data_IF_805363363445
#
_entry.id   IF_805363363445
#
_cell.length_a   1.000
_cell.length_b   1.000
_cell.length_c   1.000
_cell.angle_alpha   90.00
_cell.angle_beta   90.00
_cell.angle_gamma   90.00
#
_symmetry.space_group_name_H-M   'P 1'
#
loop_
_entity.id
_entity.type
_entity.pdbx_description
1 polymer ?
#
# COMPACT_ATOMS: atom_id res chain seq x y z
N UNK A 1 2.63 7.73 23.27
CA UNK A 1 3.63 9.23 23.71
C UNK A 1 3.55 9.06 25.18
N UNK A 2 2.95 9.21 26.08
CA UNK A 2 3.92 9.12 27.56
C UNK A 2 4.35 8.49 28.24
N UNK A 3 4.60 7.26 27.81
CA UNK A 3 5.59 5.98 28.13
C UNK A 3 7.09 6.25 27.07
N UNK A 4 6.85 6.55 25.97
CA UNK A 4 7.99 7.01 25.34
C UNK A 4 8.61 7.85 25.71
N UNK A 5 8.06 9.28 26.62
CA UNK A 5 8.73 10.20 27.72
C UNK A 5 9.24 10.01 28.95
N UNK A 6 8.71 8.65 29.50
CA UNK A 6 9.10 8.22 30.59
C UNK A 6 10.63 7.37 30.55
N UNK A 7 10.95 7.13 29.41
CA UNK A 7 11.84 6.20 28.71
C UNK A 7 13.15 6.89 28.18
N UNK A 8 12.88 8.27 27.55
CA UNK A 8 13.83 9.21 27.35
C UNK A 8 13.99 10.02 28.71
N UNK A 9 13.04 10.04 30.08
CA UNK A 9 13.74 10.80 31.08
C UNK A 9 14.40 10.11 32.27
N UNK A 10 14.16 8.43 31.85
CA UNK A 10 15.08 7.80 33.01
C UNK A 10 16.64 7.22 31.86
N UNK A 11 16.07 7.39 30.79
CA UNK A 11 17.27 7.47 30.13
C UNK A 11 18.64 8.56 30.26
N UNK A 12 18.38 9.89 30.38
CA UNK A 12 18.79 10.96 30.97
C UNK A 12 19.23 11.47 32.55
N UNK A 13 18.92 10.47 33.41
CA UNK A 13 19.29 9.84 34.99
C UNK A 13 20.12 9.56 35.10
N UNK A 14 20.32 8.69 34.17
CA UNK A 14 21.95 7.50 34.73
C UNK A 14 23.47 8.39 33.70
N UNK A 15 22.82 9.23 33.31
CA UNK A 15 24.24 10.32 32.62
C UNK A 15 24.77 11.18 33.36
N UNK A 16 24.66 11.48 34.40
CA UNK A 16 25.42 12.64 35.30
C UNK A 16 25.76 12.11 36.69
N UNK A 17 26.38 10.82 36.53
CA UNK A 17 27.04 10.98 37.80
C UNK A 17 28.25 9.60 37.72
N UNK A 18 29.56 10.06 37.11
CA UNK A 18 30.56 9.51 36.04
C UNK A 18 31.37 10.81 36.04
N UNK A 19 32.75 11.46 36.37
CA UNK A 19 33.19 12.21 35.75
C UNK A 19 34.52 11.46 34.76
N UNK A 20 34.09 11.03 33.46
CA UNK A 20 35.06 10.52 32.62
C UNK A 20 36.12 11.27 31.97
N UNK A 21 36.93 10.67 31.60
CA UNK A 21 38.16 11.29 31.27
C UNK A 21 38.28 12.14 29.88
N UNK A 22 38.37 13.31 29.39
CA UNK A 22 37.75 14.19 28.71
C UNK A 22 38.08 13.79 27.34
N UNK A 23 38.78 12.65 27.21
CA UNK A 23 39.56 11.98 25.68
C UNK A 23 38.63 10.83 25.00
N UNK A 24 37.81 10.40 26.17
CA UNK A 24 36.15 9.27 26.07
C UNK A 24 35.05 10.64 25.64
N UNK A 25 34.82 11.37 25.86
CA UNK A 25 33.70 12.31 25.69
C UNK A 25 33.24 12.40 23.99
N UNK A 26 34.92 12.36 23.10
CA UNK A 26 34.73 12.71 21.45
C UNK A 26 34.43 11.54 21.29
N UNK A 27 34.55 10.21 21.32
CA UNK A 27 34.22 8.94 20.43
C UNK A 27 32.55 8.56 20.86
N UNK A 28 32.40 9.09 22.23
CA UNK A 28 31.02 8.80 22.71
C UNK A 28 29.81 9.29 21.86
N UNK A 29 29.92 10.69 21.23
CA UNK A 29 28.73 11.82 20.56
C UNK A 29 29.04 11.11 19.15
N UNK A 30 30.38 10.16 19.22
CA UNK A 30 29.92 9.86 17.22
C UNK A 30 29.10 8.43 17.72
N UNK A 31 29.52 7.83 18.58
CA UNK A 31 29.12 6.26 18.47
C UNK A 31 27.27 6.60 18.45
N UNK A 32 26.86 7.68 19.47
CA UNK A 32 25.08 7.90 19.58
C UNK A 32 25.00 8.59 18.60
N UNK A 33 25.90 9.49 17.84
CA UNK A 33 25.35 10.17 16.61
C UNK A 33 25.46 8.94 14.96
N UNK A 34 25.73 8.04 15.20
CA UNK A 34 25.66 6.96 14.15
C UNK A 34 24.35 5.31 14.30
N UNK A 35 24.29 5.58 15.62
CA UNK A 35 23.50 4.76 16.41
C UNK A 35 22.22 5.59 15.84
N UNK A 36 21.82 6.71 16.28
CA UNK A 36 20.88 7.41 16.02
C UNK A 36 20.51 7.52 14.47
N UNK A 37 21.33 8.36 13.52
CA UNK A 37 21.05 7.93 12.55
C UNK A 37 21.18 6.48 11.92
N UNK A 38 20.99 5.41 12.56
CA UNK A 38 21.04 4.54 12.05
C UNK A 38 19.50 3.97 12.45
N UNK A 39 18.75 4.53 14.02
CA UNK A 39 17.42 3.98 14.01
C UNK A 39 16.69 5.30 13.22
N UNK A 40 17.26 5.98 12.65
CA UNK A 40 16.62 7.27 11.90
C UNK A 40 16.09 6.35 10.28
N UNK A 41 17.27 5.95 10.15
CA UNK A 41 16.74 4.79 8.78
C UNK A 41 16.50 3.76 8.52
N UNK A 42 16.35 3.35 9.78
CA UNK A 42 15.20 1.84 9.72
C UNK A 42 14.06 2.71 9.84
N UNK A 43 13.74 3.47 10.61
CA UNK A 43 12.08 4.18 10.99
C UNK A 43 11.58 4.74 9.15
N UNK A 44 12.26 5.11 8.65
CA UNK A 44 12.38 5.79 7.44
C UNK A 44 11.56 4.84 6.27
N UNK A 45 13.27 3.75 6.27
CA UNK A 45 12.17 2.37 5.71
C UNK A 45 11.22 1.02 6.29
N UNK A 46 10.36 1.59 7.12
CA UNK A 46 9.63 1.11 7.86
C UNK A 46 8.35 1.23 7.33
N UNK A 47 8.39 2.70 6.84
CA UNK A 47 7.37 3.60 6.78
C UNK A 47 7.07 3.88 4.69
N UNK A 48 7.87 2.89 3.66
CA UNK A 48 7.79 2.85 2.41
C UNK A 48 6.81 1.52 2.05
N UNK A 49 6.49 0.44 2.98
CA UNK A 49 5.48 -0.49 2.95
C UNK A 49 4.12 -0.48 2.67
N UNK A 50 3.65 0.87 2.78
CA UNK A 50 2.01 0.71 2.87
C UNK A 50 1.31 1.27 1.62
N UNK A 51 1.67 0.88 0.28
CA UNK A 51 1.43 1.35 -1.11
C UNK A 51 1.48 0.07 -2.09
N UNK A 52 2.68 -0.98 -1.82
CA UNK A 52 3.52 -1.67 -2.84
C UNK A 52 2.63 -2.73 -2.16
N UNK A 53 1.09 -3.08 -2.51
CA UNK A 53 0.50 -4.51 -2.22
C UNK A 53 -0.08 -4.68 -3.84
N UNK A 54 0.40 -5.53 -4.91
CA UNK A 54 -0.48 -5.32 -6.07
C UNK A 54 -1.94 -5.65 -5.56
N UNK A 55 -2.83 -5.21 -5.68
CA UNK A 55 -3.74 -5.11 -5.63
C UNK A 55 -4.29 -6.07 -7.32
N UNK A 56 -5.37 -6.60 -7.18
CA UNK A 56 -5.89 -7.65 -8.41
C UNK A 56 -5.72 -6.84 -9.28
N UNK A 57 -4.78 -7.11 -10.48
CA UNK A 57 -4.81 -6.07 -11.43
C UNK A 57 -3.81 -4.86 -11.77
N UNK A 58 -3.50 -4.52 -10.83
CA UNK A 58 -2.57 -3.62 -10.38
C UNK A 58 -1.40 -3.75 -11.15
N UNK A 59 -0.39 -3.05 -12.51
CA UNK A 59 0.19 -2.95 -12.60
C UNK A 59 1.86 -2.46 -11.88
N UNK A 60 2.94 -3.18 -11.54
CA UNK A 60 4.43 -2.26 -11.14
C UNK A 60 4.58 -0.69 -11.66
N UNK A 61 4.68 -0.80 -13.01
CA UNK A 61 4.79 0.48 -13.92
C UNK A 61 4.12 1.60 -13.10
N UNK A 62 5.29 2.29 -13.39
CA UNK A 62 5.16 4.01 -13.16
C UNK A 62 3.50 4.82 -14.40
N UNK A 63 3.88 4.16 -15.13
CA UNK A 63 2.80 4.49 -16.40
C UNK A 63 2.21 3.21 -16.88
N UNK A 64 0.90 3.06 -17.18
CA UNK A 64 -0.18 2.12 -17.33
C UNK A 64 -0.91 2.36 -18.31
N UNK A 65 -1.07 2.71 -19.20
CA UNK A 65 -2.56 2.89 -20.25
C UNK A 65 -3.40 2.05 -20.40
N UNK A 66 -2.82 0.42 -20.66
CA UNK A 66 -4.11 -0.43 -20.87
C UNK A 66 -3.34 -2.09 -20.37
N UNK A 67 -3.76 -2.01 -18.94
CA UNK A 67 -3.14 -3.48 -18.00
C UNK A 67 -4.53 -4.35 -18.05
N UNK A 68 -4.46 -5.18 -18.87
CA UNK A 68 -5.25 -6.02 -18.64
C UNK A 68 -5.01 -7.41 -18.04
N UNK A 69 -5.80 -7.48 -16.08
CA UNK A 69 -5.81 -8.73 -15.65
C UNK A 69 -7.30 -9.32 -15.49
N UNK A 70 -6.92 -11.11 -15.55
CA UNK A 70 -8.50 -11.73 -15.61
C UNK A 70 -7.99 -12.03 -13.88
N UNK A 71 -9.13 -12.66 -12.95
CA UNK A 71 -8.54 -13.51 -11.97
C UNK A 71 -8.68 -14.90 -12.25
N UNK A 72 -7.69 -15.73 -11.80
CA UNK A 72 -7.67 -16.82 -12.05
C UNK A 72 -8.49 -18.17 -11.41
N UNK A 73 -9.63 -17.38 -10.98
CA UNK A 73 -10.60 -18.07 -10.65
C UNK A 73 -12.05 -18.10 -12.33
N UNK A 74 -12.19 -19.23 -12.91
CA UNK A 74 -12.77 -19.77 -13.91
C UNK A 74 -13.66 -20.39 -13.93
N UNK A 75 -14.82 -19.98 -13.63
CA UNK A 75 -16.26 -21.30 -13.20
C UNK A 75 -16.70 -21.47 -14.68
N UNK A 76 -16.01 -22.93 -15.34
CA UNK A 76 -16.64 -23.67 -16.45
C UNK A 76 -18.05 -23.63 -16.49
N UNK A 77 -18.85 -23.74 -15.62
CA UNK A 77 -20.00 -24.77 -15.37
C UNK A 77 -20.91 -23.24 -15.77
N UNK A 78 -20.78 -22.21 -15.57
CA UNK A 78 -21.56 -20.97 -16.12
C UNK A 78 -21.44 -20.79 -17.90
N UNK A 79 -22.66 -20.42 -18.43
CA UNK A 79 -22.08 -19.10 -19.55
C UNK A 79 -22.21 -18.36 -19.33
N UNK A 80 -20.95 -17.08 -19.89
CA UNK A 80 -20.45 -16.45 -20.40
C UNK A 80 -21.43 -15.16 -21.03
N UNK A 81 -23.01 -15.11 -20.99
CA UNK A 81 -23.87 -14.96 -21.50
C UNK A 81 -24.48 -13.69 -21.28
N UNK A 82 -24.42 -12.57 -20.14
CA UNK A 82 -23.94 -11.51 -19.34
C UNK A 82 -22.95 -11.47 -19.46
N UNK A 83 -22.67 -9.92 -18.99
CA UNK A 83 -21.47 -9.09 -18.74
C UNK A 83 -22.26 -7.87 -17.45
N UNK A 84 -21.55 -7.54 -16.36
CA UNK A 84 -21.84 -6.26 -16.25
C UNK A 84 -20.36 -5.37 -15.62
N UNK A 85 -20.25 -3.94 -15.88
CA UNK A 85 -19.08 -3.22 -15.70
C UNK A 85 -18.75 -2.30 -14.56
N UNK A 86 -18.17 -2.61 -13.69
CA UNK A 86 -18.10 -1.44 -12.13
C UNK A 86 -16.59 -0.85 -12.59
N UNK A 87 -16.87 0.26 -12.00
CA UNK A 87 -15.32 1.12 -12.42
C UNK A 87 -15.18 1.96 -11.02
N UNK A 88 -13.95 2.55 -10.63
CA UNK A 88 -13.43 3.69 -9.79
C UNK A 88 -12.39 4.64 -10.63
N UNK A 89 -12.43 5.32 -9.69
CA UNK A 89 -11.09 6.08 -10.05
C UNK A 89 -10.68 7.35 -9.18
N UNK A 90 -9.55 7.08 -9.13
CA UNK A 90 -8.50 7.98 -8.03
C UNK A 90 -7.80 9.25 -9.06
N UNK A 91 -7.97 10.62 -8.08
CA UNK A 91 -7.16 11.69 -8.52
C UNK A 91 -6.34 11.99 -7.73
N UNK A 92 -4.84 12.06 -7.63
CA UNK A 92 -3.88 12.41 -6.42
C UNK A 92 -4.37 11.34 -5.09
N UNK A 93 -5.63 12.07 -4.45
CA UNK A 93 -5.48 11.76 -3.10
C UNK A 93 -7.39 11.66 -2.85
N UNK A 94 -7.97 11.91 -4.13
CA UNK A 94 -9.56 11.42 -3.89
C UNK A 94 -9.65 10.42 -4.71
N UNK A 95 -10.32 9.71 -4.25
CA UNK A 95 -10.82 8.23 -4.78
C UNK A 95 -12.46 8.23 -4.76
N UNK A 96 -13.41 8.13 -5.95
CA UNK A 96 -14.52 7.90 -5.95
C UNK A 96 -14.99 6.86 -7.06
N UNK A 97 -16.36 6.09 -6.90
CA UNK A 97 -16.62 4.95 -7.57
C UNK A 97 -16.45 3.49 -6.41
N UNK A 98 -16.78 2.19 -7.54
CA UNK A 98 -17.52 1.59 -6.66
C UNK A 98 -16.40 0.37 -7.71
N UNK A 99 -15.68 -0.08 -7.96
CA UNK A 99 -15.10 -1.32 -8.53
C UNK A 99 -15.24 -2.25 -8.06
N UNK A 100 -16.25 -3.25 -7.24
CA UNK A 100 -16.35 -4.32 -6.97
C UNK A 100 -16.93 -5.08 -7.74
N UNK A 101 -16.72 -6.46 -7.83
CA UNK A 101 -17.35 -7.52 -8.57
C UNK A 101 -18.95 -7.90 -7.93
N UNK A 102 -19.45 -7.17 -6.68
CA UNK A 102 -20.67 -6.89 -6.39
C UNK A 102 -21.64 -5.68 -7.30
N UNK A 103 -20.56 -4.60 -8.05
CA UNK A 103 -21.19 -3.65 -8.33
C UNK A 103 -21.20 -4.32 -9.88
N UNK A 104 -20.32 -4.60 -10.04
CA UNK A 104 -20.26 -5.22 -11.20
C UNK A 104 -21.69 -6.30 -12.14
N UNK A 105 -21.82 -7.49 -11.01
CA UNK A 105 -22.94 -8.19 -10.87
C UNK A 105 -24.21 -7.63 -11.20
N UNK A 106 -24.39 -6.43 -9.79
CA UNK A 106 -25.69 -5.58 -9.58
C UNK A 106 -25.72 -4.87 -11.34
N UNK A 107 -25.30 -4.31 -11.69
CA UNK A 107 -25.44 -3.70 -13.03
C UNK A 107 -25.64 -4.51 -13.95
N UNK A 108 -25.07 -6.22 -14.26
CA UNK A 108 -25.27 -7.03 -15.35
C UNK A 108 -26.21 -7.93 -15.14
N UNK A 109 -27.04 -7.75 -13.94
CA UNK A 109 -28.08 -8.44 -13.41
C UNK A 109 -27.56 -9.68 -13.10
N UNK A 110 -26.21 -10.17 -12.68
CA UNK A 110 -25.61 -11.70 -12.43
C UNK A 110 -26.03 -12.24 -11.35
N UNK A 111 -25.94 -13.83 -11.68
CA UNK A 111 -26.67 -14.37 -10.51
C UNK A 111 -25.11 -15.27 -10.05
N UNK A 112 -24.04 -15.53 -10.47
CA UNK A 112 -23.13 -15.96 -11.04
C UNK A 112 -21.98 -15.77 -11.88
N UNK A 113 -20.76 -16.45 -11.14
CA UNK A 113 -19.54 -15.26 -12.21
C UNK A 113 -18.83 -16.53 -12.85
N UNK A 114 -18.45 -16.43 -14.14
CA UNK A 114 -17.48 -17.35 -15.04
C UNK A 114 -16.53 -16.69 -14.86
N UNK A 115 -16.22 -15.71 -15.33
CA UNK A 115 -14.71 -15.27 -14.99
C UNK A 115 -14.90 -13.43 -14.91
N UNK A 116 -13.86 -12.93 -14.31
CA UNK A 116 -13.48 -11.33 -14.09
C UNK A 116 -12.03 -10.74 -14.38
N UNK A 117 -12.62 -9.57 -15.66
CA UNK A 117 -11.42 -8.99 -15.78
C UNK A 117 -11.35 -7.53 -15.26
N UNK A 118 -10.17 -7.10 -15.08
CA UNK A 118 -9.34 -5.56 -14.68
C UNK A 118 -8.90 -5.09 -15.33
N UNK A 119 -9.22 -3.86 -16.01
CA UNK A 119 -8.54 -3.27 -16.74
C UNK A 119 -8.00 -2.05 -15.69
N UNK A 120 -6.98 -1.50 -15.77
CA UNK A 120 -6.12 -0.97 -14.72
C UNK A 120 -4.99 0.17 -15.82
N UNK A 121 -5.39 1.43 -15.19
CA UNK A 121 -4.98 2.76 -15.84
C UNK A 121 -4.48 3.46 -14.62
N UNK A 122 -3.38 3.52 -14.84
CA UNK A 122 -2.05 4.73 -13.75
C UNK A 122 -0.81 5.36 -14.79
N UNK A 123 -1.31 6.49 -14.17
CA UNK A 123 -0.53 7.36 -14.78
C UNK A 123 0.42 8.43 -13.69
N UNK A 124 1.49 7.85 -13.83
CA UNK A 124 2.41 8.34 -12.48
C UNK A 124 2.38 8.26 -11.10
N UNK A 125 1.10 7.60 -11.11
CA UNK A 125 -0.09 7.57 -9.54
C UNK A 125 -0.90 9.03 -9.07
N UNK A 126 -0.53 9.69 -10.10
CA UNK A 126 -1.77 10.85 -9.73
C UNK A 126 -3.06 10.96 -10.54
N UNK A 127 -2.86 10.12 -11.04
CA UNK A 127 -4.49 9.34 -12.27
C UNK A 127 -4.15 7.72 -11.84
N UNK A 128 -5.51 7.01 -11.57
CA UNK A 128 -5.34 5.66 -11.70
C UNK A 128 -7.30 5.69 -11.55
N UNK A 129 -7.29 4.64 -12.88
CA UNK A 129 -8.78 4.03 -12.88
C UNK A 129 -8.63 2.68 -13.03
N UNK A 130 -9.99 2.03 -12.39
CA UNK A 130 -10.12 0.38 -12.19
C UNK A 130 -11.54 0.17 -12.89
N UNK A 131 -11.34 -0.85 -13.74
CA UNK A 131 -12.43 -0.88 -14.53
C UNK A 131 -12.21 -2.57 -14.10
N UNK A 132 -13.88 -3.22 -13.18
CA UNK A 132 -13.58 -4.51 -13.34
C UNK A 132 -15.06 -4.90 -14.08
N UNK A 133 -14.86 -5.95 -15.20
CA UNK A 133 -15.55 -6.51 -15.97
C UNK A 133 -16.11 -7.98 -15.16
N UNK A 134 -17.01 -7.99 -15.52
CA UNK A 134 -18.12 -9.37 -14.83
C UNK A 134 -18.45 -10.27 -15.86
N UNK A 135 -18.27 -11.07 -15.86
CA UNK A 135 -18.85 -12.30 -16.87
C UNK A 135 -19.43 -13.59 -16.77
N UNK A 136 -20.27 -13.56 -16.61
CA UNK A 136 -21.60 -14.62 -16.10
C UNK A 136 -22.70 -14.35 -16.51
N UNK A 137 -24.03 -15.28 -16.11
CA UNK A 137 -25.19 -15.63 -16.13
C UNK A 137 -26.62 -14.79 -15.08
#
# INVERSE_FOLDING_TARGET
MLAFLAELWHSESTMTNGRLPLHEHEGRHHMKKLLTLGILAAVSASMTGCGVIPLKGTSMAAITIDHVASDPVVDNSVRPVKKGVASAKGIILFNTGDASIGAAMREGGLSKVHHVDYDVTNILFLYNEIKTTVYGE
#
